data_IF_666582003400
#
_entry.id   IF_666582003400
#
_cell.length_a   1.000
_cell.length_b   1.000
_cell.length_c   1.000
_cell.angle_alpha   90.00
_cell.angle_beta   90.00
_cell.angle_gamma   90.00
#
_symmetry.space_group_name_H-M   'P 1'
#
loop_
_entity.id
_entity.type
_entity.pdbx_description
1 polymer ?
#
# COMPACT_ATOMS: atom_id res chain seq x y z
N UNK A 1 16.90 -1.82 -4.07
CA UNK A 1 17.11 -2.34 -2.80
C UNK A 1 16.38 -2.88 -2.18
N UNK A 2 16.70 -3.94 -0.91
CA UNK A 2 15.79 -4.91 -0.52
C UNK A 2 15.00 -4.43 0.15
N UNK A 3 13.96 -5.47 0.11
CA UNK A 3 12.55 -4.73 0.37
C UNK A 3 12.28 -4.92 1.96
N UNK A 4 11.62 -3.54 2.56
CA UNK A 4 11.48 -4.16 3.99
C UNK A 4 10.42 -5.69 4.50
N UNK A 5 10.69 -6.00 5.64
CA UNK A 5 10.09 -7.47 6.02
C UNK A 5 8.46 -7.72 5.55
N UNK A 6 7.67 -6.44 5.70
CA UNK A 6 6.58 -6.17 5.18
C UNK A 6 6.20 -5.41 4.06
N UNK A 7 6.98 -5.45 2.82
CA UNK A 7 6.88 -4.87 1.92
C UNK A 7 7.08 -5.61 0.59
N UNK A 8 6.40 -5.29 -0.25
CA UNK A 8 6.68 -5.93 -1.65
C UNK A 8 8.08 -5.50 -2.15
N UNK A 9 8.80 -6.53 -2.99
CA UNK A 9 9.92 -6.45 -3.64
C UNK A 9 9.25 -5.54 -4.76
N UNK A 10 10.23 -4.83 -5.42
CA UNK A 10 10.24 -3.91 -7.24
C UNK A 10 9.74 -5.48 -8.24
N UNK A 11 10.01 -6.86 -8.04
CA UNK A 11 9.62 -7.61 -9.32
C UNK A 11 7.91 -7.76 -8.38
N UNK A 12 7.99 -8.08 -7.48
CA UNK A 12 6.62 -8.88 -6.58
C UNK A 12 5.49 -7.46 -7.18
N UNK A 13 5.59 -6.00 -6.98
CA UNK A 13 5.00 -4.94 -7.45
C UNK A 13 4.94 -4.80 -8.77
N UNK A 14 6.16 -5.02 -9.73
CA UNK A 14 5.98 -5.10 -11.08
C UNK A 14 4.74 -6.18 -11.74
N UNK A 15 4.46 -6.96 -11.28
CA UNK A 15 3.64 -7.66 -11.52
C UNK A 15 1.94 -7.42 -11.04
N UNK A 16 2.11 -7.06 -9.88
CA UNK A 16 0.61 -6.12 -9.45
C UNK A 16 -0.21 -5.20 -10.19
N UNK A 17 1.04 -4.45 -10.13
CA UNK A 17 0.71 -2.56 -10.09
C UNK A 17 -0.10 -2.15 -11.08
N UNK A 18 -0.04 -3.11 -12.34
CA UNK A 18 -1.25 -2.82 -13.59
C UNK A 18 -2.35 -3.09 -13.65
N UNK A 19 -2.62 -4.15 -12.41
CA UNK A 19 -3.98 -4.70 -12.29
C UNK A 19 -4.54 -4.29 -11.34
N UNK A 20 -4.20 -3.17 -10.32
CA UNK A 20 -4.68 -1.89 -9.51
C UNK A 20 -5.68 -1.28 -9.95
N UNK A 21 -6.61 -1.01 -9.58
CA UNK A 21 -7.59 0.28 -9.77
C UNK A 21 -7.16 1.86 -9.43
N UNK A 22 -7.78 2.40 -9.66
CA UNK A 22 -6.84 4.01 -9.04
C UNK A 22 -5.77 4.61 -9.75
N UNK A 23 -5.45 4.02 -10.85
CA UNK A 23 -4.10 4.97 -11.90
C UNK A 23 -4.50 5.87 -12.16
N UNK A 24 -3.43 6.41 -12.48
CA UNK A 24 -3.67 7.85 -13.41
C UNK A 24 -4.70 7.15 -14.73
N UNK A 25 -5.81 8.03 -15.00
CA UNK A 25 -6.53 7.61 -16.23
C UNK A 25 -7.73 6.44 -16.05
N UNK A 26 -7.49 5.96 -14.72
CA UNK A 26 -8.81 4.97 -14.42
C UNK A 26 -10.13 6.30 -13.89
N UNK A 27 -11.58 5.41 -14.44
CA UNK A 27 -12.37 6.40 -13.80
C UNK A 27 -12.58 6.01 -11.61
N UNK A 28 -13.27 7.50 -11.55
CA UNK A 28 -13.52 6.98 -10.24
C UNK A 28 -12.49 8.09 -9.65
N UNK A 29 -11.89 7.59 -8.38
CA UNK A 29 -10.81 8.12 -7.00
C UNK A 29 -9.75 7.54 -8.01
N UNK A 30 -8.81 8.60 -8.25
CA UNK A 30 -7.08 8.07 -8.35
C UNK A 30 -6.53 8.05 -6.87
N UNK A 31 -5.66 7.03 -6.77
CA UNK A 31 -4.88 6.53 -5.54
C UNK A 31 -3.52 7.52 -5.95
N UNK A 32 -3.67 8.38 -4.74
CA UNK A 32 -2.30 9.26 -4.63
C UNK A 32 -1.14 8.22 -5.11
N UNK A 33 -0.65 7.20 -4.06
CA UNK A 33 0.11 6.05 -4.16
C UNK A 33 -0.38 4.68 -3.96
N UNK A 34 -0.24 4.27 -5.03
CA UNK A 34 -0.97 2.60 -4.42
C UNK A 34 -0.16 1.73 -3.95
N UNK A 35 1.25 1.57 -4.02
CA UNK A 35 2.35 0.74 -3.37
C UNK A 35 2.02 0.79 -1.97
N UNK A 36 2.46 2.35 -1.57
CA UNK A 36 2.31 2.53 -0.70
C UNK A 36 1.05 2.14 0.44
N UNK A 37 -0.11 2.39 0.11
CA UNK A 37 -1.57 1.83 0.43
C UNK A 37 -1.45 -0.14 0.52
N UNK A 38 -0.66 -0.69 -0.69
CA UNK A 38 -0.53 -2.45 -0.73
C UNK A 38 0.30 -3.01 0.70
N UNK A 39 1.30 -1.85 0.76
CA UNK A 39 2.33 -2.06 1.43
C UNK A 39 1.89 -1.81 3.31
N UNK A 40 1.17 -0.70 3.39
CA UNK A 40 0.23 -0.78 4.71
C UNK A 40 -0.71 -1.64 4.99
N UNK A 41 -1.37 -2.21 3.83
CA UNK A 41 -2.19 -3.52 4.16
C UNK A 41 -1.42 -4.90 4.19
N UNK A 42 -0.15 -4.94 3.78
CA UNK A 42 0.86 -5.88 3.97
C UNK A 42 1.44 -6.08 5.52
N UNK A 43 1.33 -4.47 6.25
CA UNK A 43 2.41 -4.50 7.31
C UNK A 43 0.99 -4.90 7.96
N UNK A 44 0.04 -4.19 8.18
CA UNK A 44 -1.37 -4.38 8.78
C UNK A 44 -1.60 -6.32 8.78
N UNK A 45 -1.64 -7.42 8.02
CA UNK A 45 -2.09 -8.54 7.92
C UNK A 45 -1.14 -9.00 8.08
N UNK A 46 0.66 -9.00 8.19
CA UNK A 46 1.84 -9.91 8.26
C UNK A 46 2.10 -9.59 10.18
N UNK A 47 1.80 -7.95 10.38
CA UNK A 47 1.74 -7.90 11.87
C UNK A 47 1.12 -8.27 12.83
N UNK A 48 -0.28 -8.52 12.32
CA UNK A 48 -1.49 -8.90 13.06
C UNK A 48 -1.59 -7.23 13.96
N UNK A 49 -0.99 -6.43 14.06
CA UNK A 49 -1.47 -5.16 14.96
C UNK A 49 -2.62 -4.29 14.25
N UNK A 50 -3.33 -3.15 15.38
CA UNK A 50 -4.46 -2.56 14.91
C UNK A 50 -4.48 -1.60 13.55
N UNK A 51 -5.32 -1.15 13.00
CA UNK A 51 -4.59 -0.30 12.07
C UNK A 51 -4.45 1.31 12.83
N UNK A 52 -4.65 1.85 14.04
CA UNK A 52 -3.94 2.57 14.75
C UNK A 52 -3.18 2.47 14.75
N UNK A 53 -2.44 1.52 14.65
CA UNK A 53 -0.84 1.36 14.82
C UNK A 53 0.23 1.36 13.93
N UNK A 54 -0.78 1.82 12.41
CA UNK A 54 0.15 1.78 11.56
C UNK A 54 1.12 2.81 11.37
N UNK A 55 2.52 2.43 10.68
CA UNK A 55 3.55 3.44 11.11
C UNK A 55 3.15 4.68 10.27
N UNK A 56 3.30 5.74 10.40
CA UNK A 56 3.59 7.12 9.60
C UNK A 56 3.80 7.11 7.91
N UNK A 57 4.60 6.13 7.95
CA UNK A 57 5.23 6.01 6.95
C UNK A 57 4.62 5.49 5.47
N UNK A 58 3.72 4.78 5.88
CA UNK A 58 2.56 4.25 5.02
C UNK A 58 1.25 5.15 5.18
N UNK A 59 1.07 6.29 5.55
CA UNK A 59 0.25 7.48 5.66
C UNK A 59 -0.21 7.39 7.29
N UNK A 60 -1.29 8.13 7.06
CA UNK A 60 -2.17 8.28 8.38
C UNK A 60 -3.34 7.51 8.67
N UNK A 61 -3.32 6.61 9.34
CA UNK A 61 -4.50 5.74 9.67
C UNK A 61 -5.74 5.47 9.25
N UNK A 62 -6.12 7.12 9.69
CA UNK A 62 -7.58 8.08 9.70
C UNK A 62 -7.66 7.61 8.03
N UNK A 63 -6.86 7.89 7.45
CA UNK A 63 -7.00 8.23 5.90
C UNK A 63 -6.52 7.76 4.74
N UNK A 64 -5.36 6.65 5.11
CA UNK A 64 -5.17 5.59 3.98
C UNK A 64 -5.80 4.36 3.32
N UNK A 65 -7.39 4.40 3.78
CA UNK A 65 -7.79 3.51 3.35
C UNK A 65 -9.30 4.18 2.41
N UNK A 66 -9.05 6.00 2.56
CA UNK A 66 -10.13 6.84 1.94
C UNK A 66 -9.51 6.61 0.36
#
# INVERSE_FOLDING_TARGET
MAASRYELSDVQWARIASLLPGKAGDPGRTSSDNRLFINGCLWVLRSGAHWRDLPERYGKWKSVHK
#
